data_IF_916567319021
#
_entry.id   IF_916567319021
#
_cell.length_a   1.000
_cell.length_b   1.000
_cell.length_c   1.000
_cell.angle_alpha   90.00
_cell.angle_beta   90.00
_cell.angle_gamma   90.00
#
_symmetry.space_group_name_H-M   'P 1'
#
loop_
_entity.id
_entity.type
_entity.pdbx_description
1 polymer ?
#
# COMPACT_ATOMS: atom_id res chain seq x y z
N UNK A 1 19.41 0.94 20.27
CA UNK A 1 18.85 2.06 19.71
C UNK A 1 19.95 2.90 19.28
N UNK A 2 20.43 2.47 17.74
CA UNK A 2 21.78 3.92 17.74
C UNK A 2 20.96 5.16 17.60
N UNK A 3 21.44 5.91 17.78
CA UNK A 3 20.50 7.05 17.98
C UNK A 3 20.42 8.38 16.65
N UNK A 4 20.22 7.47 15.21
CA UNK A 4 20.22 7.78 14.44
C UNK A 4 18.69 8.27 13.96
N UNK A 5 18.06 9.73 13.58
CA UNK A 5 17.31 10.06 13.49
C UNK A 5 16.59 10.01 12.01
N UNK A 6 15.76 8.91 11.43
CA UNK A 6 14.95 8.59 10.39
C UNK A 6 13.94 9.21 9.95
N UNK A 7 14.21 9.97 8.65
CA UNK A 7 13.47 11.00 7.82
C UNK A 7 12.82 10.05 7.10
N UNK A 8 11.30 10.23 7.22
CA UNK A 8 10.88 9.81 5.41
C UNK A 8 10.34 10.68 4.11
N UNK A 9 10.63 10.24 3.31
CA UNK A 9 10.78 10.85 2.12
C UNK A 9 9.56 10.26 1.17
N UNK A 10 8.35 11.55 1.02
CA UNK A 10 7.28 10.57 0.00
C UNK A 10 7.65 10.17 -1.30
N UNK A 11 7.15 9.12 -1.63
CA UNK A 11 7.35 8.39 -2.82
C UNK A 11 7.31 9.30 -4.22
N UNK A 12 6.01 10.30 -4.14
CA UNK A 12 6.12 11.11 -4.99
C UNK A 12 7.18 11.93 -5.85
N UNK A 13 8.22 12.08 -4.80
CA UNK A 13 8.97 13.31 -4.20
C UNK A 13 10.24 12.17 -4.20
N UNK A 14 10.22 11.16 -5.09
CA UNK A 14 11.35 10.27 -4.93
C UNK A 14 11.44 9.93 -6.36
N UNK A 15 10.32 9.86 -6.89
CA UNK A 15 9.51 9.12 -8.62
C UNK A 15 10.31 10.22 -9.67
N UNK A 16 10.70 11.75 -9.08
CA UNK A 16 11.04 12.15 -10.69
C UNK A 16 12.47 11.40 -10.69
N UNK A 17 13.20 11.02 -10.06
CA UNK A 17 14.73 10.86 -10.11
C UNK A 17 15.12 9.28 -10.05
N UNK A 18 14.18 8.81 -10.09
CA UNK A 18 14.50 7.13 -10.11
C UNK A 18 14.47 7.23 -11.88
N UNK A 19 15.41 5.87 -12.33
CA UNK A 19 15.79 6.26 -13.67
C UNK A 19 14.98 4.92 -13.97
N UNK A 20 14.63 4.67 -15.47
CA UNK A 20 14.35 3.70 -16.35
C UNK A 20 14.84 2.34 -16.04
N UNK A 21 15.04 1.56 -15.10
CA UNK A 21 15.30 0.48 -14.64
C UNK A 21 14.78 0.26 -12.93
N UNK A 22 14.00 -0.70 -12.89
CA UNK A 22 13.42 -1.33 -11.71
C UNK A 22 14.70 -2.23 -11.02
N UNK A 23 15.42 -1.49 -10.18
CA UNK A 23 16.76 -2.09 -9.40
C UNK A 23 16.31 -1.42 -8.22
N UNK A 24 16.97 -1.82 -7.06
CA UNK A 24 17.46 -1.73 -5.86
C UNK A 24 18.35 -0.35 -5.89
N UNK A 25 19.25 -0.85 -6.46
CA UNK A 25 20.18 0.34 -6.89
C UNK A 25 19.93 1.67 -7.09
N UNK A 26 18.73 1.58 -8.47
CA UNK A 26 18.38 3.17 -8.71
C UNK A 26 17.50 3.73 -7.78
N UNK A 27 16.84 2.79 -6.80
CA UNK A 27 15.85 3.40 -5.90
C UNK A 27 16.36 4.25 -4.69
N UNK A 28 18.28 3.62 -4.50
CA UNK A 28 18.35 4.18 -3.67
C UNK A 28 19.48 5.20 -3.74
N UNK A 29 19.99 5.15 -4.99
CA UNK A 29 20.43 6.91 -5.83
C UNK A 29 19.27 7.82 -5.76
N UNK A 30 18.20 7.14 -6.07
CA UNK A 30 16.99 8.47 -6.36
C UNK A 30 16.46 8.56 -4.86
N UNK A 31 16.70 7.86 -3.72
CA UNK A 31 15.80 8.50 -2.41
C UNK A 31 17.41 9.49 -2.06
N UNK A 32 18.58 9.17 -2.60
CA UNK A 32 19.96 9.89 -2.18
C UNK A 32 19.67 11.31 -2.45
N UNK A 33 19.97 11.40 -4.25
CA UNK A 33 19.08 12.44 -4.90
C UNK A 33 18.45 13.18 -4.62
N UNK A 34 17.27 12.57 -3.86
CA UNK A 34 15.88 13.33 -4.02
C UNK A 34 16.30 14.09 -2.33
N UNK A 35 16.90 13.24 -1.25
CA UNK A 35 17.09 13.55 0.17
C UNK A 35 18.06 14.96 0.17
N UNK A 36 19.29 14.70 -0.90
CA UNK A 36 20.23 16.16 -1.21
C UNK A 36 19.58 17.52 -1.42
N UNK A 37 18.39 17.25 -1.65
CA UNK A 37 17.58 18.74 -2.44
C UNK A 37 17.37 19.90 -1.03
N UNK A 38 17.37 21.01 -1.16
CA UNK A 38 17.64 21.93 -0.49
C UNK A 38 15.92 22.43 -0.16
N UNK A 39 15.23 22.11 -0.94
CA UNK A 39 13.74 21.88 -0.77
C UNK A 39 12.89 20.66 -0.52
N UNK A 40 13.41 19.77 0.01
CA UNK A 40 12.74 18.91 0.04
C UNK A 40 11.97 18.91 1.46
N UNK A 41 10.95 17.89 1.11
CA UNK A 41 9.84 17.93 2.10
C UNK A 41 9.69 16.63 2.85
N UNK A 42 10.60 16.37 3.88
CA UNK A 42 10.12 15.46 4.96
C UNK A 42 8.79 15.04 5.27
N UNK A 43 8.34 13.52 5.47
CA UNK A 43 6.92 13.58 6.16
C UNK A 43 7.16 12.37 7.59
N UNK A 44 5.70 13.18 8.45
CA UNK A 44 5.80 12.59 9.43
C UNK A 44 6.16 10.89 9.64
N UNK A 45 6.02 10.14 10.85
CA UNK A 45 5.53 8.81 10.61
C UNK A 45 4.16 8.70 11.05
N UNK A 46 3.56 8.14 10.59
CA UNK A 46 2.17 8.02 10.55
C UNK A 46 1.94 7.71 12.51
N UNK A 47 1.22 8.33 12.88
CA UNK A 47 0.35 7.58 14.32
C UNK A 47 -0.11 6.36 14.51
N UNK A 48 -0.13 5.65 15.50
CA UNK A 48 -1.10 4.59 15.15
C UNK A 48 -2.39 4.87 15.77
N UNK A 49 -3.14 6.06 15.63
CA UNK A 49 -4.54 6.04 15.63
C UNK A 49 -4.68 6.21 14.41
N UNK A 50 -3.56 7.08 13.48
CA UNK A 50 -4.11 7.28 12.03
C UNK A 50 -3.84 6.09 11.30
N UNK A 51 -3.19 5.47 11.89
CA UNK A 51 -2.83 3.81 10.98
C UNK A 51 -3.84 2.67 11.17
N UNK A 52 -4.90 2.82 12.26
CA UNK A 52 -6.02 2.40 12.64
C UNK A 52 -6.78 2.72 11.87
N UNK A 53 -6.93 4.13 11.58
CA UNK A 53 -8.29 4.57 10.79
C UNK A 53 -7.69 4.38 8.81
N UNK A 54 -6.85 3.78 9.02
CA UNK A 54 -6.58 3.21 7.67
C UNK A 54 -7.15 1.69 7.92
N UNK A 55 -7.12 0.86 8.85
CA UNK A 55 -7.57 -0.03 9.26
C UNK A 55 -8.84 -0.74 8.72
N UNK A 56 -9.50 0.23 8.84
CA UNK A 56 -11.44 0.24 8.92
C UNK A 56 -11.28 0.23 7.35
N UNK A 57 -11.11 0.83 6.35
CA UNK A 57 -11.35 1.38 4.93
C UNK A 57 -10.56 -0.19 4.54
N UNK A 58 -9.31 -0.81 4.81
CA UNK A 58 -9.35 -2.17 4.26
C UNK A 58 -10.19 -2.94 4.84
N UNK A 59 -10.37 -3.23 6.14
CA UNK A 59 -11.41 -4.21 6.36
C UNK A 59 -12.81 -3.90 5.81
N UNK A 60 -13.51 -2.71 5.40
CA UNK A 60 -14.49 -2.81 4.74
C UNK A 60 -14.24 -3.49 3.03
N UNK A 61 -13.68 -2.91 2.96
CA UNK A 61 -12.83 -3.55 1.10
C UNK A 61 -12.76 -5.45 1.23
N UNK A 62 -12.23 -5.63 2.46
CA UNK A 62 -12.12 -7.39 2.91
C UNK A 62 -13.53 -7.70 2.84
N UNK A 63 -14.22 -7.35 3.57
CA UNK A 63 -15.60 -7.60 3.79
C UNK A 63 -16.66 -7.69 2.88
N UNK A 64 -16.32 -6.53 1.81
CA UNK A 64 -17.34 -6.52 0.64
C UNK A 64 -16.94 -7.87 -0.53
N UNK A 65 -15.44 -7.88 -0.55
CA UNK A 65 -14.94 -8.93 -1.45
C UNK A 65 -15.79 -10.37 -1.02
N UNK A 66 -15.28 -10.60 0.29
CA UNK A 66 -15.83 -12.03 1.13
C UNK A 66 -17.62 -11.97 0.72
N UNK A 67 -18.30 -11.03 1.00
CA UNK A 67 -19.67 -10.60 0.65
C UNK A 67 -20.02 -11.49 -0.24
N UNK A 68 -19.37 -10.76 -1.08
CA UNK A 68 -19.45 -11.58 -2.77
C UNK A 68 -19.09 -12.53 -3.02
N UNK A 69 -18.06 -13.07 -2.77
CA UNK A 69 -17.65 -14.43 -2.56
C UNK A 69 -18.74 -15.44 -2.03
N UNK A 70 -19.37 -15.22 -0.67
CA UNK A 70 -20.14 -15.97 -0.37
C UNK A 70 -21.63 -16.06 -1.29
N UNK A 71 -21.86 -14.81 -1.63
CA UNK A 71 -22.68 -14.97 -2.52
C UNK A 71 -23.29 -15.81 -3.59
N UNK A 72 -21.94 -15.58 -4.50
CA UNK A 72 -21.39 -16.51 -5.51
C UNK A 72 -21.57 -17.74 -4.87
N UNK A 73 -21.06 -18.52 -3.99
CA UNK A 73 -20.73 -19.95 -3.49
C UNK A 73 -22.14 -20.25 -3.32
N UNK A 74 -23.16 -19.81 -2.47
CA UNK A 74 -24.05 -20.07 -2.08
C UNK A 74 -24.94 -19.96 -4.16
N UNK A 75 -25.14 -19.14 -4.75
CA UNK A 75 -25.47 -19.17 -6.21
C UNK A 75 -25.15 -20.69 -6.93
N UNK A 76 -23.81 -20.56 -6.62
CA UNK A 76 -23.18 -21.91 -7.52
C UNK A 76 -23.85 -23.12 -6.78
N UNK A 77 -23.42 -23.34 -5.58
CA UNK A 77 -24.45 -24.70 -4.74
C UNK A 77 -25.85 -25.06 -5.16
N UNK A 78 -26.14 -23.85 -5.02
CA UNK A 78 -27.95 -23.37 -5.80
C UNK A 78 -27.99 -24.14 -6.94
N UNK A 79 -27.39 -23.52 -8.16
CA UNK A 79 -27.06 -24.11 -9.43
C UNK A 79 -26.35 -25.53 -9.46
N UNK A 80 -26.17 -26.32 -8.68
CA UNK A 80 -25.66 -27.59 -8.65
C UNK A 80 -26.42 -28.55 -7.71
N UNK A 81 -27.24 -28.14 -7.02
CA UNK A 81 -28.46 -28.74 -6.12
C UNK A 81 -29.92 -28.51 -6.93
N UNK A 82 -30.06 -27.85 -7.73
CA UNK A 82 -31.20 -27.63 -8.47
C UNK A 82 -30.77 -28.56 -10.07
N UNK A 83 -30.23 -29.28 -10.41
CA UNK A 83 -30.11 -29.92 -11.30
C UNK A 83 -30.84 -29.76 -12.49
N UNK A 84 -29.57 -28.71 -12.87
CA UNK A 84 -29.61 -28.15 -14.27
C UNK A 84 -28.18 -28.94 -14.95
N UNK A 85 -28.07 -30.30 -15.06
CA UNK A 85 -27.47 -31.18 -16.07
C UNK A 85 -28.31 -31.51 -17.04
#
# INVERSE_FOLDING_TARGET
MFGHDVRLIAPKFVKPYVKNQKNDMADAEAIAEAANRPTMRFVEVKTPEQQGLGMIFRLRDLLVVQRTQTVNALCVDRVLTNGVV
#
